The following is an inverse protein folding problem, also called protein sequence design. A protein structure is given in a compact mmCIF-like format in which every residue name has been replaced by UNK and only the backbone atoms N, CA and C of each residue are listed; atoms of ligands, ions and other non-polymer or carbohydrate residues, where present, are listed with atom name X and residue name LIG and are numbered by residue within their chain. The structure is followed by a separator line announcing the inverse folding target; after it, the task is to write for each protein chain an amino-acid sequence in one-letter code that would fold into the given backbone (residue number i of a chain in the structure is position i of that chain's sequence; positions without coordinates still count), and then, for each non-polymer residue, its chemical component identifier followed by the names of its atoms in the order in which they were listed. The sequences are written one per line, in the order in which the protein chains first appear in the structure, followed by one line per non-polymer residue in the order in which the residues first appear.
data_IF_616128019945
#
_entry.id   IF_616128019945
#
_cell.length_a   1.000
_cell.length_b   1.000
_cell.length_c   1.000
_cell.angle_alpha   90.00
_cell.angle_beta   90.00
_cell.angle_gamma   90.00
#
_symmetry.space_group_name_H-M   'P 1'
#
loop_
_entity.id
_entity.type
_entity.pdbx_description
1 polymer ?
#
# COMPACT_ATOMS: atom_id res chain seq x y z
N UNK A 1 15.09 -17.76 11.34
CA UNK A 1 14.72 -18.27 10.10
C UNK A 1 14.65 -17.19 8.79
N UNK A 2 15.46 -16.32 8.10
CA UNK A 2 14.76 -15.63 7.21
C UNK A 2 13.92 -16.46 6.33
N UNK A 3 12.67 -15.52 6.41
CA UNK A 3 11.99 -16.25 4.78
C UNK A 3 12.39 -16.19 3.26
N UNK A 4 13.54 -17.36 3.31
CA UNK A 4 14.62 -17.48 1.99
C UNK A 4 13.69 -17.39 0.52
N UNK A 5 12.44 -17.28 0.77
CA UNK A 5 11.16 -17.46 -0.69
C UNK A 5 10.24 -16.33 -1.33
N UNK A 6 11.00 -15.33 -0.28
CA UNK A 6 9.91 -14.18 -0.89
C UNK A 6 10.19 -14.30 -2.13
N UNK A 7 9.03 -13.85 -3.13
CA UNK A 7 9.59 -13.88 -4.81
C UNK A 7 9.51 -12.27 -4.87
N UNK A 8 9.65 -11.06 -3.72
CA UNK A 8 9.55 -9.64 -3.38
C UNK A 8 10.86 -9.40 -3.04
N UNK A 9 11.05 -8.56 -3.85
CA UNK A 9 12.59 -7.47 -3.17
C UNK A 9 11.78 -6.43 -3.02
N UNK A 10 12.23 -5.79 -1.76
CA UNK A 10 11.93 -4.36 -1.75
C UNK A 10 12.93 -3.27 -1.38
N UNK A 11 12.55 -2.26 -2.29
CA UNK A 11 13.65 -1.14 -2.22
C UNK A 11 13.31 0.14 -2.09
N UNK A 12 13.75 0.84 -1.37
CA UNK A 12 13.48 2.65 -1.47
C UNK A 12 13.53 2.95 -3.11
N UNK A 13 11.84 3.51 -3.02
CA UNK A 13 11.29 4.14 -4.45
C UNK A 13 12.14 5.15 -5.10
N UNK A 14 12.46 4.74 -6.17
CA UNK A 14 13.25 5.66 -6.95
C UNK A 14 12.63 6.78 -8.15
N UNK A 15 13.29 7.50 -8.17
CA UNK A 15 12.36 8.60 -8.98
C UNK A 15 11.95 7.96 -10.12
N UNK A 16 12.68 7.14 -10.78
CA UNK A 16 11.84 6.06 -12.07
C UNK A 16 11.19 5.34 -11.83
N UNK A 17 11.25 4.73 -10.98
CA UNK A 17 9.87 4.03 -10.64
C UNK A 17 8.35 5.01 -9.87
N UNK A 18 8.70 6.01 -9.11
CA UNK A 18 7.91 6.63 -8.49
C UNK A 18 7.21 7.16 -9.57
N UNK A 19 7.94 7.75 -10.99
CA UNK A 19 7.34 8.38 -12.13
C UNK A 19 6.19 7.28 -12.93
N UNK A 20 6.57 6.08 -13.12
CA UNK A 20 5.97 4.48 -13.47
C UNK A 20 4.56 4.73 -12.96
N UNK A 21 4.60 4.54 -11.23
CA UNK A 21 3.62 3.94 -10.48
C UNK A 21 2.82 5.66 -10.46
N UNK A 22 3.16 7.03 -10.75
CA UNK A 22 1.89 7.72 -10.66
C UNK A 22 1.40 8.02 -12.01
N UNK A 23 2.00 6.93 -13.13
CA UNK A 23 0.72 6.52 -14.74
C UNK A 23 -0.06 5.25 -14.56
N UNK A 24 0.05 4.55 -13.22
CA UNK A 24 -0.42 3.20 -13.12
C UNK A 24 -2.35 3.58 -13.29
N UNK A 25 -3.25 2.94 -14.26
CA UNK A 25 -4.78 3.24 -13.76
C UNK A 25 -5.37 2.27 -13.66
N UNK A 26 -6.58 1.71 -13.02
CA UNK A 26 -6.85 0.68 -12.44
C UNK A 26 -8.34 0.72 -13.07
N UNK A 27 -8.85 -0.39 -13.65
CA UNK A 27 -10.41 -0.28 -13.94
C UNK A 27 -11.25 0.36 -12.87
N UNK A 28 -12.37 0.99 -13.43
CA UNK A 28 -13.50 1.56 -12.40
C UNK A 28 -14.06 0.06 -11.73
N UNK A 29 -14.59 0.00 -10.61
CA UNK A 29 -14.37 1.20 -9.51
C UNK A 29 -13.23 1.77 -9.18
N UNK A 30 -11.86 0.92 -9.50
CA UNK A 30 -10.64 1.17 -8.56
C UNK A 30 -9.65 2.54 -9.31
N UNK A 31 -10.45 3.34 -10.20
CA UNK A 31 -9.30 4.39 -10.79
C UNK A 31 -9.52 5.59 -9.25
N UNK A 32 -10.27 5.52 -8.32
CA UNK A 32 -10.13 5.98 -6.89
C UNK A 32 -8.87 5.77 -6.65
N UNK A 33 -7.73 4.80 -6.99
CA UNK A 33 -7.15 4.46 -6.29
C UNK A 33 -5.44 5.33 -7.64
N UNK A 34 -6.34 5.80 -8.78
CA UNK A 34 -5.35 6.09 -9.35
C UNK A 34 -4.50 7.53 -8.63
N UNK A 35 -3.19 7.62 -9.17
CA UNK A 35 -2.40 8.64 -7.96
C UNK A 35 -2.67 9.71 -9.06
N UNK A 36 -2.88 9.54 -9.87
CA UNK A 36 -3.66 10.96 -10.64
C UNK A 36 -4.34 12.00 -10.51
N UNK A 37 -5.96 11.27 -9.26
CA UNK A 37 -6.86 11.41 -8.77
C UNK A 37 -6.96 12.19 -8.09
N UNK A 38 -5.40 12.31 -7.42
CA UNK A 38 -5.54 13.66 -6.36
C UNK A 38 -4.30 14.07 -6.60
N UNK A 39 -4.26 15.42 -6.72
CA UNK A 39 -2.91 16.31 -6.56
C UNK A 39 -2.07 16.10 -5.83
N UNK A 40 -2.45 16.32 -4.34
CA UNK A 40 -1.05 16.13 -3.33
C UNK A 40 -0.61 14.98 -3.08
N UNK A 41 -1.53 13.71 -3.75
CA UNK A 41 -0.89 12.24 -3.53
C UNK A 41 0.19 12.21 -4.53
N UNK A 42 0.03 12.87 -5.53
CA UNK A 42 0.88 12.65 -7.34
C UNK A 42 2.03 13.55 -6.56
N UNK A 43 2.30 14.61 -6.30
CA UNK A 43 3.12 15.87 -5.69
C UNK A 43 3.74 15.18 -4.71
N UNK A 44 2.89 14.28 -3.64
CA UNK A 44 4.11 13.42 -2.17
C UNK A 44 5.02 12.27 -2.90
N UNK A 45 4.13 11.60 -4.08
CA UNK A 45 5.18 10.55 -4.77
C UNK A 45 6.56 11.13 -5.22
N UNK A 46 5.93 12.28 -6.38
CA UNK A 46 6.81 12.81 -7.22
C UNK A 46 7.91 13.45 -7.05
N UNK A 47 7.37 14.03 -5.60
CA UNK A 47 9.08 15.49 -4.97
C UNK A 47 9.44 14.44 -4.15
N UNK A 48 11.11 13.75 -4.53
CA UNK A 48 11.93 13.54 -3.41
C UNK A 48 11.95 13.70 -1.95
N UNK A 49 11.87 15.60 -2.16
CA UNK A 49 11.49 15.89 -0.64
C UNK A 49 10.92 15.54 0.09
N UNK A 50 9.16 15.71 -0.78
CA UNK A 50 7.79 15.12 -0.14
C UNK A 50 7.82 13.71 0.57
N UNK A 51 8.34 12.75 -0.45
CA UNK A 51 8.04 11.78 -0.56
C UNK A 51 8.98 10.63 0.39
N UNK A 52 10.42 11.45 0.79
CA UNK A 52 10.92 11.27 2.21
C UNK A 52 11.67 9.66 1.43
N UNK A 53 11.81 8.71 2.91
CA UNK A 53 12.22 7.67 2.77
C UNK A 53 10.56 6.67 3.14
N UNK A 54 9.55 6.95 3.13
CA UNK A 54 7.86 6.57 3.52
C UNK A 54 7.90 5.17 2.30
N UNK A 55 8.14 4.99 0.89
CA UNK A 55 7.72 5.04 0.52
C UNK A 55 8.99 3.64 -0.44
N UNK A 56 8.54 2.74 -0.31
CA UNK A 56 9.30 1.18 -0.91
C UNK A 56 8.56 0.59 -2.50
N UNK A 57 9.23 0.42 -3.60
CA UNK A 57 9.09 -0.32 -4.48
C UNK A 57 9.39 -1.67 -4.39
N UNK A 58 8.21 -2.61 -5.02
CA UNK A 58 8.49 -3.78 -4.60
C UNK A 58 8.47 -4.43 -5.95
N UNK A 59 9.61 -5.47 -6.41
CA UNK A 59 10.01 -6.46 -7.26
C UNK A 59 9.79 -7.34 -7.62
N UNK A 60 9.61 -8.33 -8.72
CA UNK A 60 9.79 -9.76 -8.64
C UNK A 60 11.09 -10.33 -8.59
N UNK A 61 10.94 -11.82 -9.09
CA UNK A 61 11.91 -12.15 -9.00
C UNK A 61 12.75 -12.12 -10.46
N UNK A 62 11.93 -11.53 -11.38
CA UNK A 62 12.49 -11.44 -12.84
C UNK A 62 13.35 -9.37 -12.35
N UNK A 63 13.38 -8.67 -11.39
CA UNK A 63 13.34 -7.68 -11.26
C UNK A 63 12.45 -6.63 -11.77
N UNK A 64 11.03 -6.93 -12.20
CA UNK A 64 10.42 -5.69 -12.50
C UNK A 64 9.36 -5.52 -11.14
N UNK A 65 9.36 -3.85 -11.80
CA UNK A 65 8.60 -3.79 -10.46
C UNK A 65 6.65 -3.75 -10.65
N UNK A 66 6.41 -4.50 -9.47
CA UNK A 66 4.89 -5.46 -9.62
C UNK A 66 4.44 -4.29 -8.46
N UNK A 67 4.82 -3.90 -7.59
CA UNK A 67 3.97 -2.67 -6.59
C UNK A 67 4.92 -1.91 -5.59
N UNK A 68 3.83 -1.09 -5.40
CA UNK A 68 5.35 -0.38 -3.84
C UNK A 68 3.96 -0.48 -2.66
N UNK A 69 4.79 -0.05 -1.48
CA UNK A 69 4.23 0.28 -0.17
C UNK A 69 4.83 1.29 0.61
N UNK A 70 3.79 2.08 1.19
CA UNK A 70 4.81 2.68 2.25
C UNK A 70 4.02 2.68 3.13
N UNK A 71 5.53 3.37 3.78
CA UNK A 71 5.07 2.65 5.67
C UNK A 71 5.79 3.94 6.32
N UNK A 72 4.43 4.50 7.27
CA UNK A 72 5.31 5.81 7.59
C UNK A 72 4.51 5.35 9.78
N UNK A 73 5.33 5.18 10.16
CA UNK A 73 5.62 4.94 12.22
C UNK A 73 4.38 6.47 12.78
N UNK A 74 3.62 5.89 13.46
CA UNK A 74 2.93 6.56 14.43
C UNK A 74 2.58 6.48 15.72
N UNK A 75 4.03 6.24 16.54
CA UNK A 75 3.62 5.91 17.79
C UNK A 75 4.44 4.33 17.77
N UNK A 76 3.67 3.85 18.51
CA UNK A 76 3.72 2.23 18.66
C UNK A 76 3.22 1.54 17.19
N UNK A 77 2.43 2.47 16.47
CA UNK A 77 2.14 1.59 15.01
C UNK A 77 2.67 1.95 13.48
N UNK A 78 2.56 1.07 12.89
CA UNK A 78 2.85 1.61 11.75
C UNK A 78 1.80 1.57 10.78
N UNK A 79 1.46 2.43 9.78
CA UNK A 79 0.70 3.06 8.99
C UNK A 79 1.07 2.68 7.64
N UNK A 80 0.50 1.42 6.65
CA UNK A 80 0.71 1.23 5.40
C UNK A 80 -0.47 1.08 4.70
N UNK A 81 0.52 1.96 3.40
CA UNK A 81 0.05 1.68 2.24
C UNK A 81 0.34 0.59 0.87
N UNK A 82 -0.59 0.42 0.28
CA UNK A 82 -0.03 -0.73 -0.56
C UNK A 82 -0.72 -0.60 -2.31
N UNK A 83 -0.40 -0.70 -3.23
CA UNK A 83 -0.57 -0.98 -4.55
C UNK A 83 -0.11 -1.66 -5.38
N UNK A 84 -1.33 -3.05 -5.77
CA UNK A 84 -0.02 -3.44 -7.13
C UNK A 84 -0.41 -3.21 -8.28
N UNK A 85 0.76 -3.18 -9.20
CA UNK A 85 0.69 -2.84 -10.59
C UNK A 85 -1.08 -3.50 -11.10
N UNK A 86 -1.82 -2.20 -12.11
CA UNK A 86 -2.72 -2.50 -11.97
C UNK A 86 -3.13 -4.27 -12.95
N UNK A 87 -2.51 -4.27 -13.88
CA UNK A 87 -2.43 -5.82 -14.77
C UNK A 87 -2.25 -6.79 -13.78
N UNK A 88 -1.65 -6.63 -12.22
CA UNK A 88 -1.50 -7.90 -11.47
C UNK A 88 -3.00 -7.78 -10.38
N UNK A 89 -3.56 -6.79 -10.55
CA UNK A 89 -5.01 -7.01 -9.61
C UNK A 89 -6.07 -8.31 -9.72
N UNK A 90 -6.71 -8.30 -9.24
CA UNK A 90 -7.52 -9.71 -9.21
C UNK A 90 -6.77 -11.18 -9.59
N UNK A 91 -5.59 -11.28 -9.21
CA UNK A 91 -5.53 -12.25 -10.14
C UNK A 91 -4.69 -13.33 -8.71
N UNK A 92 -5.85 -13.35 -7.36
CA UNK A 92 -4.77 -13.51 -5.97
C UNK A 92 -3.95 -13.69 -5.59
N UNK A 93 -2.72 -12.83 -6.08
CA UNK A 93 -1.72 -12.11 -5.72
C UNK A 93 -1.44 -11.17 -4.04
N UNK A 94 -2.76 -10.50 -3.72
CA UNK A 94 -3.00 -9.54 -3.11
C UNK A 94 -2.69 -10.15 -1.73
N UNK A 95 -2.81 -11.45 -1.02
CA UNK A 95 -2.72 -12.16 -0.17
C UNK A 95 -1.29 -12.41 0.09
N UNK A 96 -0.11 -13.03 -1.12
CA UNK A 96 0.68 -12.89 -0.54
C UNK A 96 1.78 -11.96 -0.81
N UNK A 97 1.12 -10.73 -1.40
CA UNK A 97 1.73 -9.57 -1.31
C UNK A 97 1.83 -8.49 -0.31
N UNK A 98 0.55 -8.36 0.58
CA UNK A 98 0.08 -7.85 1.63
C UNK A 98 1.53 -8.82 2.86
N UNK A 99 1.35 -10.26 2.74
CA UNK A 99 2.10 -10.83 3.83
C UNK A 99 3.41 -10.46 3.30
N UNK A 100 4.18 -10.33 2.32
CA UNK A 100 5.22 -9.96 2.09
C UNK A 100 5.42 -8.24 2.28
N UNK A 101 4.48 -7.23 2.33
CA UNK A 101 4.84 -6.31 2.75
C UNK A 101 5.17 -5.93 4.45
N UNK A 102 3.69 -6.86 4.99
CA UNK A 102 4.09 -7.14 6.60
C UNK A 102 5.12 -7.96 7.27
N UNK A 103 5.68 -8.60 6.54
CA UNK A 103 6.81 -9.50 7.15
C UNK A 103 8.19 -8.42 7.15
N UNK A 104 8.15 -7.51 6.17
CA UNK A 104 9.22 -6.47 5.55
C UNK A 104 9.03 -5.14 6.62
N UNK A 105 7.73 -4.96 6.98
CA UNK A 105 7.61 -4.04 7.87
C UNK A 105 8.11 -4.48 9.56
N UNK A 106 8.34 -5.70 9.52
CA UNK A 106 8.19 -6.20 11.31
C UNK A 106 9.63 -6.22 11.50
N UNK A 107 10.47 -6.44 10.15
CA UNK A 107 12.19 -6.66 10.23
C UNK A 107 11.97 -5.23 10.52
N UNK A 108 11.74 -4.19 9.53
CA UNK A 108 12.38 -2.52 8.99
C UNK A 108 11.94 -1.70 10.07
N UNK A 109 10.80 -1.93 10.70
CA UNK A 109 10.10 -1.08 11.95
C UNK A 109 10.01 -1.35 13.31
N UNK A 110 10.06 -2.46 13.31
CA UNK A 110 9.54 -3.23 14.56
C UNK A 110 8.13 -2.71 15.89
N UNK A 111 7.18 -2.57 14.62
CA UNK A 111 6.20 -1.97 15.13
C UNK A 111 5.20 -2.61 15.82
N UNK A 112 4.35 -2.30 17.20
CA UNK A 112 3.53 -3.10 18.11
C UNK A 112 2.26 -3.51 17.50
N UNK A 113 1.60 -2.79 16.28
CA UNK A 113 0.30 -2.97 15.37
C UNK A 113 0.69 -2.09 14.10
N UNK A 114 -0.16 -3.12 13.18
CA UNK A 114 0.11 -2.44 11.26
C UNK A 114 -1.39 -1.53 11.71
N UNK A 115 -1.66 -0.26 10.91
CA UNK A 115 -3.06 0.21 10.50
C UNK A 115 -2.93 0.33 9.28
N UNK A 116 -4.07 0.26 8.41
CA UNK A 116 -4.08 0.93 7.31
C UNK A 116 -5.76 1.45 7.36
N UNK A 117 -6.41 2.47 6.17
CA UNK A 117 -6.94 2.72 5.65
C UNK A 117 -7.43 2.43 4.24
N UNK A 118 -8.93 2.13 4.26
CA UNK A 118 -9.53 1.50 2.92
C UNK A 118 -11.22 2.10 2.52
N UNK A 119 -10.85 2.59 1.47
CA UNK A 119 -12.19 2.78 0.92
C UNK A 119 -13.19 2.04 1.30
N UNK A 120 -14.40 2.51 1.55
CA UNK A 120 -15.46 0.90 2.09
C UNK A 120 -16.00 0.23 0.91
N UNK A 121 -15.93 0.93 -0.72
CA UNK A 121 -16.35 0.41 -1.17
C UNK A 121 -15.65 -0.65 -1.87
N UNK A 122 -14.63 -0.66 -1.50
CA UNK A 122 -13.62 -1.57 -1.78
C UNK A 122 -13.25 -2.92 -1.30
N UNK A 123 -14.55 -3.75 -1.58
CA UNK A 123 -15.01 -4.89 -0.48
C UNK A 123 -14.07 -6.19 -0.94
N UNK A 124 -12.97 -6.38 -2.13
CA UNK A 124 -12.50 -6.95 -2.74
C UNK A 124 -10.65 -6.89 -1.41
N UNK A 125 -10.12 -5.66 -1.25
CA UNK A 125 -9.42 -5.69 -0.79
C UNK A 125 -9.38 -5.20 1.02
N UNK A 126 -10.43 -5.37 1.30
CA UNK A 126 -11.53 -5.37 2.48
C UNK A 126 -10.82 -6.86 3.30
N UNK A 127 -11.18 -7.83 2.39
CA UNK A 127 -11.42 -9.23 2.28
C UNK A 127 -9.81 -9.70 2.58
N UNK A 128 -9.14 -9.37 1.73
CA UNK A 128 -7.54 -9.67 1.82
C UNK A 128 -6.72 -9.05 3.05
N UNK A 129 -7.42 -7.91 3.69
CA UNK A 129 -7.17 -7.48 5.28
C UNK A 129 -7.43 -8.32 6.00
N UNK A 130 -8.76 -9.04 5.69
CA UNK A 130 -9.43 -9.39 7.20
C UNK A 130 -9.18 -11.21 7.12
N UNK A 131 -8.71 -11.60 5.80
CA UNK A 131 -7.91 -12.81 5.32
C UNK A 131 -6.24 -12.43 6.36
N UNK A 132 -5.84 -11.71 6.38
CA UNK A 132 -4.41 -11.23 6.76
C UNK A 132 -4.83 -11.04 8.36
N UNK A 133 -5.85 -11.08 9.21
CA UNK A 133 -5.52 -10.80 10.43
C UNK A 133 -5.99 -9.53 10.80
N UNK A 134 -6.22 -8.22 10.09
CA UNK A 134 -6.86 -7.17 9.97
C UNK A 134 -8.35 -7.23 11.11
N UNK A 135 -8.59 -6.00 11.66
CA UNK A 135 -10.11 -6.35 12.10
C UNK A 135 -10.42 -4.79 12.01
N UNK A 136 -11.61 -4.74 11.81
CA UNK A 136 -12.12 -3.15 11.66
C UNK A 136 -12.26 -2.38 12.84
N UNK A 137 -11.42 -1.61 12.76
CA UNK A 137 -12.01 -0.51 13.98
C UNK A 137 -12.83 1.15 14.15
N UNK A 138 -13.18 1.20 12.87
CA UNK A 138 -13.75 2.64 12.76
C UNK A 138 -14.35 2.98 11.25
N UNK A 139 -15.50 3.52 11.08
CA UNK A 139 -15.55 3.96 10.02
C UNK A 139 -15.33 5.81 9.59
N UNK A 140 -14.92 6.39 8.61
CA UNK A 140 -15.25 7.74 8.87
C UNK A 140 -14.71 8.58 7.42
N UNK A 141 -15.08 9.71 7.45
CA UNK A 141 -15.22 10.34 6.45
C UNK A 141 -13.87 11.27 5.75
N UNK A 142 -13.28 10.74 4.46
CA UNK A 142 -11.79 11.22 4.35
C UNK A 142 -12.01 12.37 3.42
N UNK A 143 -11.36 13.38 3.43
CA UNK A 143 -11.50 14.42 2.17
C UNK A 143 -10.45 14.31 1.69
N UNK A 144 -9.91 13.79 0.06
CA UNK A 144 -9.66 13.36 -0.85
C UNK A 144 -9.81 13.09 -2.23
N UNK A 145 -9.47 13.27 -3.45
CA UNK A 145 -9.60 13.37 -4.51
C UNK A 145 -10.83 14.28 -5.11
N UNK A 146 -10.59 15.39 -4.17
CA UNK A 146 -11.88 16.61 -4.34
C UNK A 146 -12.97 16.39 -4.07
N UNK A 147 -13.10 15.92 -3.13
CA UNK A 147 -14.41 15.56 -2.17
C UNK A 147 -14.20 14.92 -0.85
N UNK A 148 -15.67 14.18 -0.67
CA UNK A 148 -15.30 13.46 0.71
C UNK A 148 -16.00 11.53 0.22
N UNK A 149 -15.43 11.03 1.37
CA UNK A 149 -15.04 9.29 0.79
C UNK A 149 -15.25 8.49 1.78
N UNK A 150 -16.22 7.47 2.04
CA UNK A 150 -15.90 6.83 3.20
C UNK A 150 -15.39 5.66 3.21
N UNK A 151 -14.07 5.57 4.17
CA UNK A 151 -12.69 4.83 4.80
C UNK A 151 -13.45 3.68 5.98
N UNK A 152 -13.07 3.12 5.91
CA UNK A 152 -12.50 1.76 7.01
C UNK A 152 -10.98 1.83 7.60
N UNK A 153 -10.69 2.53 8.86
CA UNK A 153 -9.73 2.00 9.65
C UNK A 153 -9.46 0.65 10.35
N UNK A 154 -8.56 -0.38 9.49
CA UNK A 154 -8.49 -1.55 10.11
C UNK A 154 -7.02 -1.85 10.80
N UNK A 155 -7.05 -2.75 11.80
CA UNK A 155 -5.64 -3.00 12.31
C UNK A 155 -5.10 -4.44 12.39
N UNK A 156 -4.38 -5.01 13.26
CA UNK A 156 -3.84 -5.89 13.63
C UNK A 156 -2.45 -5.47 14.55
N UNK A 157 -1.94 -6.76 15.32
CA UNK A 157 -0.75 -6.57 15.71
C UNK A 157 0.44 -7.09 14.91
N UNK A 158 1.50 -6.89 15.15
CA UNK A 158 2.19 -7.24 14.10
C UNK A 158 3.24 -8.47 14.48
#
# INVERSE_FOLDING_TARGET
MPSVNSPFTFARLSQQDAEVIAKWHYPEPYSFYDWSADVDDVRELLDPALRGDAYWGVHDGGGELIGHFSFKPKGGALEIGLGLRPDLTGRGLGDAFLAAGLEFGRRRFAPERFTLAVATFNKRAIKVYERAGFARERVYMHATNGGEWEFLEMSRRA
#
